data_IF_259990525007
#
_entry.id   IF_259990525007
#
_cell.length_a   1.000
_cell.length_b   1.000
_cell.length_c   1.000
_cell.angle_alpha   90.00
_cell.angle_beta   90.00
_cell.angle_gamma   90.00
#
_symmetry.space_group_name_H-M   'P 1'
#
loop_
_entity.id
_entity.type
_entity.pdbx_description
1 polymer ?
#
# COMPACT_ATOMS: atom_id res chain seq x y z
N UNK A 1 17.57 -14.55 8.32
CA UNK A 1 17.07 -13.71 9.21
C UNK A 1 16.36 -12.58 8.37
N UNK A 2 14.83 -13.04 8.67
CA UNK A 2 13.95 -12.10 8.07
C UNK A 2 14.02 -10.38 8.55
N UNK A 3 14.01 -9.61 7.70
CA UNK A 3 14.48 -7.83 7.78
C UNK A 3 13.49 -7.23 7.64
N UNK A 4 12.30 -7.85 7.19
CA UNK A 4 10.61 -7.26 6.54
C UNK A 4 10.19 -6.56 7.85
N UNK A 5 9.58 -5.41 7.67
CA UNK A 5 9.06 -4.40 9.19
C UNK A 5 7.89 -4.14 8.20
N UNK A 6 6.59 -4.55 9.10
CA UNK A 6 5.49 -3.87 8.57
C UNK A 6 5.57 -2.30 9.84
N UNK A 7 5.32 -1.79 9.08
CA UNK A 7 4.90 0.19 10.11
C UNK A 7 3.64 0.81 9.93
N UNK A 8 2.30 0.20 10.63
CA UNK A 8 1.25 0.92 10.61
C UNK A 8 1.45 2.21 11.04
N UNK A 9 0.48 2.63 10.38
CA UNK A 9 -0.04 4.17 10.32
C UNK A 9 -1.42 4.40 10.62
N UNK A 10 -2.01 3.31 10.82
CA UNK A 10 -3.26 3.01 11.06
C UNK A 10 -3.87 1.49 12.16
N UNK A 11 -3.90 1.58 13.47
CA UNK A 11 -4.37 0.28 14.32
C UNK A 11 -2.99 -0.31 14.38
N UNK A 12 -2.62 -1.44 14.53
CA UNK A 12 -1.75 -2.53 14.71
C UNK A 12 -1.84 -3.43 14.15
N UNK A 13 -2.68 -3.82 12.67
CA UNK A 13 -2.82 -4.71 11.94
C UNK A 13 -3.64 -4.68 10.46
N UNK A 14 -4.03 -5.77 10.07
CA UNK A 14 -5.16 -5.48 9.17
C UNK A 14 -6.47 -6.03 9.60
N UNK A 15 -7.34 -4.90 9.08
CA UNK A 15 -9.10 -5.15 9.63
C UNK A 15 -9.48 -6.72 9.66
N UNK A 16 -10.67 -6.88 10.38
CA UNK A 16 -11.02 -8.03 10.13
C UNK A 16 -12.13 -8.56 8.98
N UNK A 17 -11.31 -9.73 8.32
CA UNK A 17 -12.21 -9.98 7.29
C UNK A 17 -11.79 -9.18 6.06
N UNK A 18 -10.68 -8.06 6.13
CA UNK A 18 -10.32 -7.75 5.07
C UNK A 18 -9.65 -8.77 4.16
N UNK A 19 -9.96 -8.61 2.84
CA UNK A 19 -9.35 -9.10 1.53
C UNK A 19 -7.74 -8.58 1.06
N UNK A 20 -6.65 -8.83 0.56
CA UNK A 20 -5.17 -8.43 0.24
C UNK A 20 -5.60 -8.06 -1.30
N UNK A 21 -5.22 -7.06 -2.04
CA UNK A 21 -5.30 -6.94 -3.27
C UNK A 21 -3.40 -6.81 -3.17
N UNK A 22 -2.38 -7.26 -3.42
CA UNK A 22 -1.17 -7.00 -4.02
C UNK A 22 -0.80 -6.95 -5.30
N UNK A 23 -0.18 -5.70 -5.79
CA UNK A 23 0.53 -5.43 -7.22
C UNK A 23 1.73 -4.66 -7.07
N UNK A 24 2.76 -5.73 -7.38
CA UNK A 24 4.02 -4.92 -7.50
C UNK A 24 4.16 -4.81 -8.88
N UNK A 25 5.50 -3.86 -9.90
CA UNK A 25 5.83 -3.48 -11.15
C UNK A 25 5.89 -4.53 -11.72
N UNK A 26 5.56 -5.11 -12.83
CA UNK A 26 5.71 -6.44 -13.39
C UNK A 26 5.76 -6.17 -15.34
N UNK A 27 5.23 -7.34 -15.43
CA UNK A 27 5.23 -7.25 -17.12
C UNK A 27 4.06 -6.41 -17.70
N UNK A 28 4.34 -5.52 -18.63
CA UNK A 28 3.12 -4.26 -18.93
C UNK A 28 2.03 -3.91 -17.91
N UNK A 29 2.69 -3.71 -16.58
CA UNK A 29 2.39 -3.35 -15.63
C UNK A 29 0.66 -4.01 -15.18
N UNK A 30 0.05 -4.31 -15.53
CA UNK A 30 -1.10 -4.85 -15.79
C UNK A 30 -2.31 -5.02 -13.86
N UNK A 31 -1.38 -5.35 -13.22
CA UNK A 31 -1.56 -5.87 -11.43
C UNK A 31 -1.55 -4.54 -11.35
N UNK A 32 -0.65 -3.38 -11.16
CA UNK A 32 -0.78 -2.34 -10.54
C UNK A 32 -1.50 -1.28 -11.11
N UNK A 33 -1.98 -1.54 -12.63
CA UNK A 33 -2.83 -0.45 -13.19
C UNK A 33 -3.90 -0.74 -12.52
N UNK A 34 -4.65 -1.76 -12.53
CA UNK A 34 -6.02 -2.36 -12.03
C UNK A 34 -6.19 -2.40 -10.35
N UNK A 35 -4.84 -2.14 -9.73
CA UNK A 35 -5.32 -2.03 -8.18
C UNK A 35 -4.77 -0.11 -7.98
N UNK A 36 -4.12 0.22 -9.22
CA UNK A 36 -4.08 1.69 -8.67
C UNK A 36 -5.77 2.45 -9.10
N UNK A 37 -6.34 2.15 -10.64
CA UNK A 37 -7.47 1.94 -10.85
C UNK A 37 -8.69 2.27 -9.56
N UNK A 38 -8.80 0.77 -8.64
CA UNK A 38 -9.71 0.92 -7.98
C UNK A 38 -9.14 1.88 -6.82
N UNK A 39 -7.84 1.70 -6.32
CA UNK A 39 -7.95 2.91 -5.75
C UNK A 39 -8.02 4.29 -5.75
N UNK A 40 -8.26 4.83 -6.93
CA UNK A 40 -8.70 6.28 -8.22
C UNK A 40 -9.89 6.25 -7.74
N UNK A 41 -11.10 4.98 -8.29
CA UNK A 41 -12.23 5.01 -8.16
C UNK A 41 -13.17 4.80 -6.64
N UNK A 42 -12.45 4.38 -5.41
CA UNK A 42 -13.16 3.98 -4.38
C UNK A 42 -11.78 4.58 -3.14
N UNK A 43 -12.74 5.39 -1.93
CA UNK A 43 -12.20 6.14 -0.80
C UNK A 43 -11.22 5.32 0.06
N UNK A 44 -10.07 5.44 -0.36
CA UNK A 44 -9.23 4.09 -0.21
C UNK A 44 -7.89 4.79 0.70
N UNK A 45 -7.56 4.63 1.65
CA UNK A 45 -6.19 5.01 2.58
C UNK A 45 -5.09 3.87 3.02
N UNK A 46 -4.10 4.25 3.02
CA UNK A 46 -2.66 3.47 3.21
C UNK A 46 -3.16 3.60 5.03
N UNK A 47 -2.90 2.19 5.04
CA UNK A 47 -2.96 1.32 6.47
C UNK A 47 -1.73 0.96 6.96
N UNK A 48 -0.40 1.31 6.05
CA UNK A 48 0.39 0.74 6.61
C UNK A 48 2.23 0.69 5.72
N UNK A 49 3.25 0.62 5.91
CA UNK A 49 4.46 0.56 4.95
C UNK A 49 4.88 -0.85 5.00
N UNK A 50 5.44 -1.63 4.02
CA UNK A 50 6.21 -2.48 4.30
C UNK A 50 7.92 -2.41 3.86
N UNK A 51 8.59 -2.64 4.94
CA UNK A 51 10.24 -1.62 4.56
C UNK A 51 11.22 -2.94 5.12
N UNK A 52 11.44 -3.15 3.45
CA UNK A 52 12.58 -4.28 3.21
C UNK A 52 13.85 -3.48 2.98
N UNK A 53 15.33 -3.85 3.62
CA UNK A 53 16.70 -3.27 3.27
C UNK A 53 16.62 -3.91 1.85
N UNK A 54 16.00 -4.51 1.03
CA UNK A 54 16.46 -4.81 -0.49
C UNK A 54 15.78 -3.78 -0.79
N UNK A 55 14.86 -3.23 -0.47
CA UNK A 55 13.96 -2.00 -1.79
C UNK A 55 14.70 -1.07 -1.96
N UNK A 56 15.12 -0.58 -3.04
CA UNK A 56 15.68 0.37 -3.32
C UNK A 56 15.64 1.63 -2.39
N UNK A 57 16.79 2.79 -1.52
CA UNK A 57 16.16 3.53 -0.41
C UNK A 57 15.94 5.04 -0.68
N UNK A 58 14.92 4.85 -1.94
CA UNK A 58 14.46 5.91 -2.63
C UNK A 58 12.96 5.95 -1.67
N UNK A 59 12.82 7.97 -1.55
CA UNK A 59 11.29 8.31 -1.48
C UNK A 59 10.63 8.56 -2.56
N UNK A 60 9.74 8.09 -2.72
CA UNK A 60 8.64 8.95 -3.46
C UNK A 60 7.69 10.44 -3.34
N UNK A 61 8.13 11.51 -3.96
CA UNK A 61 7.56 12.68 -3.53
C UNK A 61 6.16 12.57 -4.98
N UNK A 62 5.10 12.75 -3.50
CA UNK A 62 3.33 12.98 -4.23
C UNK A 62 3.13 13.75 -4.57
N UNK A 63 2.17 14.21 -5.77
CA UNK A 63 1.50 15.03 -6.33
C UNK A 63 1.46 16.56 -5.17
N UNK A 64 1.23 16.26 -3.45
CA UNK A 64 0.65 17.05 -2.47
C UNK A 64 2.17 17.60 -2.44
N UNK A 65 2.90 17.52 -1.96
CA UNK A 65 4.53 17.16 -2.12
C UNK A 65 5.09 17.16 -0.87
N UNK A 66 4.16 15.54 -0.42
CA UNK A 66 4.64 14.76 1.08
C UNK A 66 5.45 13.65 0.14
N UNK A 67 6.72 13.32 1.17
CA UNK A 67 7.49 12.33 0.85
C UNK A 67 6.98 11.10 1.64
N UNK A 68 6.92 10.35 0.82
CA UNK A 68 6.37 8.66 1.23
C UNK A 68 7.73 7.60 1.10
N UNK A 69 8.04 7.24 2.16
CA UNK A 69 9.18 5.78 1.54
C UNK A 69 8.65 4.98 0.29
N UNK A 70 9.88 4.15 -0.51
CA UNK A 70 9.17 3.24 -1.39
C UNK A 70 9.36 1.96 -0.77
N UNK A 71 8.31 2.06 0.15
CA UNK A 71 7.51 0.61 0.37
C UNK A 71 7.08 -0.47 -0.89
N UNK A 72 7.61 -1.48 -1.23
CA UNK A 72 7.51 -1.96 -2.92
C UNK A 72 6.05 -2.33 -2.98
N UNK A 73 5.18 -2.08 -1.68
CA UNK A 73 3.97 -2.13 -1.61
C UNK A 73 3.34 -1.26 -0.49
N UNK A 74 2.90 -0.63 -0.83
CA UNK A 74 1.95 0.57 0.28
C UNK A 74 0.51 -0.57 -0.07
N UNK A 75 0.12 -1.37 1.03
CA UNK A 75 -0.75 -1.76 1.38
C UNK A 75 -2.81 -0.93 1.57
N UNK A 76 -2.71 -0.12 0.29
CA UNK A 76 -3.60 0.55 0.73
C UNK A 76 -5.22 -0.47 1.19
N UNK A 77 -5.66 -0.26 2.33
CA UNK A 77 -7.47 -1.26 2.41
C UNK A 77 -8.31 -0.06 2.00
N UNK A 78 -8.65 -0.35 1.06
CA UNK A 78 -10.63 0.05 0.68
C UNK A 78 -11.26 -0.24 1.69
N UNK A 79 -11.23 0.27 2.98
CA UNK A 79 -12.54 -0.05 3.98
C UNK A 79 -13.69 0.77 3.01
N UNK A 80 -14.18 -0.11 2.39
CA UNK A 80 -16.24 0.20 2.33
C UNK A 80 -15.81 0.03 3.70
N UNK A 81 -16.49 1.41 4.21
CA UNK A 81 -17.08 1.59 5.62
C UNK A 81 -18.07 0.07 5.84
N UNK A 82 -17.80 -0.68 6.39
CA UNK A 82 -19.20 -1.53 7.40
C UNK A 82 -19.91 -0.15 7.74
N UNK A 83 -20.79 0.29 7.42
CA UNK A 83 -21.97 0.64 7.71
C UNK A 83 -22.53 -0.13 8.74
N UNK A 84 -23.47 -0.10 9.89
CA UNK A 84 -23.40 -0.06 11.03
C UNK A 84 -24.03 -1.79 11.12
#
# INVERSE_FOLDING_TARGET
>A
MNRTRVHWLVGEGLPEHAAILEAVPGVGNVGKIVVDSLIEKHPSRTIGWILHPDFPPHSTLDGDGLVSPLASTSTRCSSRMAGP
#
